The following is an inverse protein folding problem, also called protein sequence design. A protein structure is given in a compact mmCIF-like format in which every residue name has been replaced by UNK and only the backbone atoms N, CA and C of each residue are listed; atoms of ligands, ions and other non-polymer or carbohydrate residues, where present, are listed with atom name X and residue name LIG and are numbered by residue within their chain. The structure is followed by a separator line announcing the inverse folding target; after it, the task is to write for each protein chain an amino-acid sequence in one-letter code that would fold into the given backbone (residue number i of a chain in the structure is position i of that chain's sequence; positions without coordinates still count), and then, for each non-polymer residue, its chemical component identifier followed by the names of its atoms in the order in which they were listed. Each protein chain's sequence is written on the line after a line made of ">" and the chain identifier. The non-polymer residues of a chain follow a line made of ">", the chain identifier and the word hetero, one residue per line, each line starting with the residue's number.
data_IF_163169332152
#
_entry.id   IF_163169332152
#
_cell.length_a   1.000
_cell.length_b   1.000
_cell.length_c   1.000
_cell.angle_alpha   90.00
_cell.angle_beta   90.00
_cell.angle_gamma   90.00
#
_symmetry.space_group_name_H-M   'P 1'
#
loop_
_entity.id
_entity.type
_entity.pdbx_description
1 polymer ?
#
# COMPACT_ATOMS: atom_id res chain seq x y z
N UNK A 1 -16.43 -1.23 -18.80
CA UNK A 1 -15.21 -1.35 -18.81
C UNK A 1 -15.22 -2.55 -18.95
N UNK A 2 -14.57 -3.38 -19.54
CA UNK A 2 -14.28 -4.78 -19.56
C UNK A 2 -13.53 -5.31 -18.02
N UNK A 3 -13.91 -6.54 -17.21
CA UNK A 3 -13.56 -6.28 -16.39
C UNK A 3 -12.13 -7.45 -16.49
N UNK A 4 -11.03 -6.55 -16.53
CA UNK A 4 -9.71 -6.60 -16.64
C UNK A 4 -9.83 -7.97 -15.92
N UNK A 5 -8.63 -8.91 -16.85
CA UNK A 5 -9.00 -10.05 -15.70
C UNK A 5 -7.01 -10.24 -15.13
N UNK A 6 -7.15 -9.87 -14.15
CA UNK A 6 -6.00 -9.50 -13.20
C UNK A 6 -5.01 -10.43 -12.82
N UNK A 7 -5.85 -11.72 -13.31
CA UNK A 7 -4.59 -13.01 -13.47
C UNK A 7 -3.67 -12.94 -14.30
N UNK A 8 -4.30 -12.54 -15.48
CA UNK A 8 -3.49 -12.56 -17.08
C UNK A 8 -2.72 -11.37 -17.04
N UNK A 9 -3.11 -10.15 -16.35
CA UNK A 9 -2.26 -8.69 -16.23
C UNK A 9 -1.27 -9.31 -15.90
N UNK A 10 -1.53 -9.67 -14.36
CA UNK A 10 -0.24 -10.28 -13.50
C UNK A 10 0.85 -11.37 -14.41
N UNK A 11 0.32 -12.31 -15.01
CA UNK A 11 1.11 -13.06 -15.91
C UNK A 11 1.91 -12.43 -16.90
N UNK A 12 1.38 -11.31 -17.53
CA UNK A 12 1.95 -10.63 -18.73
C UNK A 12 3.15 -9.90 -18.09
N UNK A 13 3.36 -9.29 -16.67
CA UNK A 13 3.85 -8.54 -16.20
C UNK A 13 5.33 -9.51 -15.15
N UNK A 14 4.61 -10.54 -15.07
CA UNK A 14 5.68 -11.42 -14.13
C UNK A 14 6.83 -12.03 -15.72
N UNK A 15 6.12 -12.15 -16.63
CA UNK A 15 7.01 -12.68 -17.87
C UNK A 15 7.91 -11.81 -18.32
N UNK A 16 7.31 -10.27 -18.61
CA UNK A 16 8.83 -8.85 -18.68
C UNK A 16 9.18 -8.87 -17.57
N UNK A 17 8.86 -9.11 -16.55
CA UNK A 17 10.12 -8.70 -15.75
C UNK A 17 11.16 -10.28 -15.23
N UNK A 18 10.48 -11.05 -15.99
CA UNK A 18 11.56 -12.11 -15.78
C UNK A 18 12.52 -12.71 -17.14
N UNK A 19 11.70 -11.30 -17.96
CA UNK A 19 12.90 -10.77 -19.53
C UNK A 19 13.66 -10.32 -18.90
N UNK A 20 13.26 -9.00 -18.16
CA UNK A 20 14.25 -7.79 -18.31
C UNK A 20 15.31 -8.36 -17.02
N UNK A 21 15.14 -8.97 -15.96
CA UNK A 21 15.89 -10.00 -15.07
C UNK A 21 16.82 -10.70 -15.97
N UNK A 22 16.98 -11.12 -17.31
CA UNK A 22 17.69 -12.10 -17.93
C UNK A 22 17.21 -13.35 -17.77
N UNK A 23 15.61 -13.86 -17.60
CA UNK A 23 15.90 -15.32 -17.19
C UNK A 23 14.81 -15.91 -18.49
N UNK A 24 15.24 -15.28 -19.65
CA UNK A 24 14.29 -15.79 -20.66
C UNK A 24 15.11 -17.09 -21.11
N UNK A 25 14.15 -17.93 -22.41
CA UNK A 25 14.31 -19.03 -22.80
C UNK A 25 13.71 -19.61 -23.97
N UNK A 26 14.51 -19.83 -24.99
CA UNK A 26 14.13 -19.92 -26.29
C UNK A 26 13.44 -21.05 -26.39
N UNK A 27 13.32 -22.37 -25.45
CA UNK A 27 12.76 -23.36 -25.47
C UNK A 27 11.45 -23.43 -24.99
N UNK A 28 10.50 -22.24 -24.39
CA UNK A 28 9.55 -22.31 -23.44
C UNK A 28 8.35 -21.48 -24.61
N UNK A 29 7.24 -21.73 -23.98
CA UNK A 29 6.19 -21.13 -25.25
C UNK A 29 5.90 -19.95 -24.62
N UNK A 30 6.33 -19.64 -23.12
CA UNK A 30 6.03 -18.44 -22.16
C UNK A 30 7.47 -17.71 -22.54
N UNK A 31 8.20 -17.80 -23.35
CA UNK A 31 9.63 -17.26 -23.52
C UNK A 31 10.57 -16.56 -22.53
N UNK A 32 10.17 -17.57 -21.21
CA UNK A 32 11.07 -17.52 -19.93
C UNK A 32 11.08 -18.85 -19.48
N UNK A 33 12.43 -19.02 -18.65
CA UNK A 33 12.47 -20.45 -17.99
C UNK A 33 12.11 -20.67 -16.84
N UNK A 34 11.41 -21.24 -16.87
CA UNK A 34 10.06 -21.92 -15.53
C UNK A 34 11.43 -22.34 -14.48
N UNK A 35 12.14 -23.01 -14.62
CA UNK A 35 12.96 -23.59 -13.79
C UNK A 35 13.45 -22.65 -12.76
N UNK A 36 13.49 -21.32 -13.24
CA UNK A 36 14.08 -20.01 -12.46
C UNK A 36 12.55 -19.36 -11.40
N UNK A 37 11.89 -19.88 -12.12
CA UNK A 37 10.62 -19.45 -11.20
C UNK A 37 10.25 -20.51 -10.11
N UNK A 38 10.68 -21.41 -10.53
CA UNK A 38 10.49 -22.64 -9.39
C UNK A 38 11.30 -22.46 -8.36
N UNK A 39 12.77 -22.00 -8.51
CA UNK A 39 13.75 -21.41 -7.78
C UNK A 39 13.67 -20.99 -6.87
N UNK A 40 12.90 -19.77 -7.28
CA UNK A 40 12.44 -18.19 -6.96
C UNK A 40 11.69 -18.52 -5.79
N UNK A 41 10.76 -19.49 -6.36
CA UNK A 41 9.06 -19.96 -5.44
C UNK A 41 9.48 -20.65 -4.42
N UNK A 42 10.31 -21.72 -4.78
CA UNK A 42 10.44 -23.11 -3.95
C UNK A 42 9.10 -23.75 -4.28
N UNK A 43 8.22 -23.70 -5.42
CA UNK A 43 7.21 -24.30 -5.76
C UNK A 43 7.82 -25.60 -7.18
N UNK A 44 6.37 -26.28 -7.16
CA UNK A 44 6.54 -27.52 -8.39
C UNK A 44 6.38 -26.40 -9.97
N UNK A 45 6.97 -26.91 -10.72
CA UNK A 45 6.70 -26.03 -12.41
C UNK A 45 5.03 -26.04 -12.69
N UNK A 46 4.52 -27.18 -11.83
CA UNK A 46 3.15 -26.64 -12.65
C UNK A 46 2.21 -25.37 -11.56
N UNK A 47 2.87 -25.37 -10.85
CA UNK A 47 2.21 -23.60 -10.27
C UNK A 47 3.00 -22.96 -10.72
N UNK A 48 3.98 -23.09 -11.09
CA UNK A 48 4.63 -22.11 -11.85
C UNK A 48 4.06 -22.01 -13.44
N UNK A 49 3.53 -23.14 -13.79
CA UNK A 49 2.87 -22.51 -15.40
C UNK A 49 1.57 -22.15 -15.14
N UNK A 50 0.65 -22.08 -13.97
CA UNK A 50 -0.35 -21.74 -13.56
C UNK A 50 -0.01 -20.09 -13.67
N UNK A 51 0.84 -19.59 -12.92
CA UNK A 51 0.94 -18.02 -12.71
C UNK A 51 1.72 -17.99 -14.45
N UNK A 52 2.27 -18.05 -15.38
CA UNK A 52 2.86 -17.66 -15.92
C UNK A 52 2.02 -17.73 -17.20
N UNK A 53 0.66 -18.50 -16.98
CA UNK A 53 -0.39 -18.54 -18.16
C UNK A 53 -1.84 -17.82 -17.57
N UNK A 54 -1.70 -17.03 -16.25
CA UNK A 54 -2.40 -16.17 -15.70
C UNK A 54 -3.68 -16.74 -15.28
N UNK A 55 -3.59 -18.44 -15.29
CA UNK A 55 -4.54 -19.17 -14.03
C UNK A 55 -4.52 -19.05 -12.61
N UNK A 56 -3.65 -18.28 -12.00
CA UNK A 56 -3.74 -18.33 -10.46
C UNK A 56 -2.54 -16.97 -10.41
N UNK A 57 -2.73 -16.52 -8.96
CA UNK A 57 -1.78 -15.61 -8.98
C UNK A 57 -1.22 -16.26 -7.38
N UNK A 58 0.37 -15.85 -6.87
CA UNK A 58 1.29 -15.99 -5.96
C UNK A 58 0.44 -15.68 -4.40
N UNK A 59 0.92 -16.22 -3.31
CA UNK A 59 -0.03 -16.14 -2.20
C UNK A 59 1.24 -14.62 -1.92
N UNK A 60 0.95 -13.50 -1.20
CA UNK A 60 1.20 -12.48 -1.22
C UNK A 60 2.60 -12.27 -0.28
N UNK A 61 2.98 -13.79 0.74
CA UNK A 61 4.74 -14.12 0.81
C UNK A 61 5.35 -14.42 -0.37
N UNK A 62 5.09 -15.02 -1.50
CA UNK A 62 5.74 -15.81 -2.66
C UNK A 62 5.54 -14.36 -3.52
N UNK A 63 4.48 -13.37 -3.40
CA UNK A 63 4.47 -12.36 -4.22
C UNK A 63 6.05 -11.38 -3.86
N UNK A 64 6.30 -11.14 -3.26
CA UNK A 64 7.04 -10.76 -2.58
C UNK A 64 8.51 -10.85 -2.49
N UNK A 65 8.50 -12.10 -2.30
CA UNK A 65 10.10 -12.81 -2.95
C UNK A 65 10.31 -13.15 -4.47
N UNK A 66 9.65 -13.31 -5.11
CA UNK A 66 9.35 -13.21 -6.62
C UNK A 66 9.77 -11.57 -6.70
N UNK A 67 8.99 -10.70 -6.30
CA UNK A 67 9.07 -9.26 -6.82
C UNK A 67 10.44 -8.77 -6.30
N UNK A 68 10.90 -8.92 -5.28
CA UNK A 68 12.24 -8.72 -4.83
C UNK A 68 13.18 -9.02 -5.86
N UNK A 69 13.22 -10.52 -6.31
CA UNK A 69 14.44 -11.45 -7.50
C UNK A 69 13.95 -10.93 -8.41
N UNK A 70 13.11 -10.36 -9.28
CA UNK A 70 12.74 -9.79 -9.99
C UNK A 70 13.57 -8.02 -10.23
N UNK A 71 13.38 -7.45 -9.16
CA UNK A 71 13.68 -6.01 -8.87
C UNK A 71 12.76 -5.29 -9.30
N UNK A 72 11.38 -5.73 -8.98
CA UNK A 72 10.29 -5.08 -8.93
C UNK A 72 9.56 -4.65 -7.96
N UNK A 73 8.25 -4.23 -7.86
CA UNK A 73 7.80 -3.76 -6.35
C UNK A 73 6.84 -5.39 -6.90
N UNK A 74 5.74 -5.38 -5.41
CA UNK A 74 4.89 -6.37 -5.52
C UNK A 74 3.74 -6.03 -5.99
N UNK A 75 3.54 -4.37 -5.68
CA UNK A 75 2.71 -3.95 -5.99
C UNK A 75 2.15 -3.23 -7.44
N UNK A 76 3.54 -3.11 -8.38
CA UNK A 76 3.67 -3.17 -9.83
C UNK A 76 3.11 -4.52 -10.32
N UNK A 77 4.00 -5.42 -9.85
CA UNK A 77 3.82 -6.82 -10.33
C UNK A 77 2.10 -7.14 -10.38
N UNK A 78 1.75 -7.32 -9.45
CA UNK A 78 -0.06 -7.26 -9.56
C UNK A 78 -0.53 -6.45 -9.81
N UNK A 79 -0.52 -5.35 -9.56
CA UNK A 79 -1.33 -4.05 -10.21
C UNK A 79 -0.89 -3.22 -11.51
N UNK A 80 0.11 -3.24 -11.54
CA UNK A 80 0.51 -2.35 -12.84
C UNK A 80 0.99 -1.38 -12.90
N UNK A 81 0.45 -0.52 -11.66
CA UNK A 81 1.13 1.20 -11.23
C UNK A 81 2.23 1.34 -11.38
N UNK A 82 2.35 2.25 -12.29
CA UNK A 82 3.83 2.58 -12.70
C UNK A 82 4.04 2.99 -11.15
N UNK A 83 4.85 2.86 -10.94
CA UNK A 83 5.40 3.58 -10.31
C UNK A 83 6.96 4.41 -11.03
N UNK A 84 6.02 5.11 -11.60
CA UNK A 84 6.49 6.28 -12.09
C UNK A 84 6.08 7.43 -10.99
N UNK A 85 6.65 7.33 -9.87
CA UNK A 85 6.45 8.55 -9.05
C UNK A 85 6.70 8.16 -7.40
N UNK A 86 7.60 8.59 -7.28
CA UNK A 86 7.10 8.79 -5.16
C UNK A 86 5.41 9.10 -5.26
N UNK A 87 4.64 8.54 -3.91
CA UNK A 87 3.81 9.03 -3.66
C UNK A 87 3.23 10.69 -4.15
N UNK A 88 2.40 11.03 -4.84
CA UNK A 88 2.61 13.09 -5.15
C UNK A 88 2.92 13.17 -3.82
N UNK A 89 3.69 14.16 -3.59
CA UNK A 89 4.02 14.87 -2.16
C UNK A 89 2.07 15.41 -1.68
N UNK A 90 1.00 15.90 -2.67
CA UNK A 90 0.59 16.31 -1.55
C UNK A 90 -0.41 15.16 -0.96
N UNK A 91 -0.14 13.80 -1.94
CA UNK A 91 -1.17 12.77 -0.77
C UNK A 91 -0.17 12.70 0.63
N UNK A 92 0.93 13.44 1.51
CA UNK A 92 1.11 12.93 2.14
C UNK A 92 1.40 13.76 3.34
N UNK A 93 0.61 13.27 4.92
CA UNK A 93 0.73 14.23 5.65
C UNK A 93 2.66 13.95 6.69
N UNK A 94 3.04 15.03 6.64
CA UNK A 94 3.67 15.23 7.92
C UNK A 94 3.79 15.70 9.00
N UNK A 95 4.01 14.98 10.25
CA UNK A 95 3.07 15.57 11.64
C UNK A 95 5.03 14.79 12.71
N UNK A 96 5.10 15.48 13.22
CA UNK A 96 5.86 15.08 14.82
C UNK A 96 5.05 13.86 15.16
N UNK A 97 5.86 12.45 15.71
CA UNK A 97 5.61 11.24 16.09
C UNK A 97 4.83 11.78 17.42
N UNK A 98 5.54 12.39 18.47
CA UNK A 98 4.47 12.37 19.70
C UNK A 98 3.34 12.99 19.68
N UNK A 99 3.43 14.20 18.75
CA UNK A 99 1.82 14.77 18.28
C UNK A 99 0.98 13.69 17.69
N UNK A 100 1.19 13.49 16.74
CA UNK A 100 0.61 12.11 15.73
C UNK A 100 0.06 11.23 16.93
N UNK A 101 0.95 10.40 18.09
CA UNK A 101 0.40 9.45 18.94
C UNK A 101 -0.29 9.98 20.13
N UNK A 102 -0.39 11.21 20.54
CA UNK A 102 -1.13 12.27 21.25
C UNK A 102 -3.03 12.27 20.94
N UNK A 103 -2.67 12.71 19.18
CA UNK A 103 -4.20 12.74 18.67
C UNK A 103 -4.69 11.19 18.80
N UNK A 104 -3.83 10.25 18.36
CA UNK A 104 -4.66 8.94 18.49
C UNK A 104 -4.86 8.54 19.76
N UNK A 105 -3.79 8.97 21.26
CA UNK A 105 -4.69 8.30 21.91
C UNK A 105 -5.81 9.34 22.39
N UNK A 106 -5.88 10.56 21.99
CA UNK A 106 -7.38 11.52 22.22
C UNK A 106 -8.41 11.13 21.33
N UNK A 107 -8.01 10.49 20.21
CA UNK A 107 -9.45 10.09 18.98
C UNK A 107 -10.06 9.35 19.35
N UNK A 108 -9.07 7.62 20.06
CA UNK A 108 -10.38 6.95 20.53
C UNK A 108 -11.19 7.12 21.60
N UNK A 109 -10.81 8.10 22.92
CA UNK A 109 -11.84 8.59 23.23
C UNK A 109 -13.33 8.78 22.07
N UNK A 110 -13.49 9.20 21.12
CA UNK A 110 -14.26 10.08 20.50
C UNK A 110 -14.36 8.91 19.40
N UNK A 111 -14.08 8.01 19.15
CA UNK A 111 -14.62 7.16 18.54
C UNK A 111 -15.43 6.02 19.15
N UNK A 112 -15.26 6.15 20.51
CA UNK A 112 -16.14 5.22 21.70
C UNK A 112 -17.29 6.06 22.26
N UNK A 113 -17.62 7.40 21.77
CA UNK A 113 -18.87 8.22 22.30
C UNK A 113 -19.33 8.66 21.26
N UNK A 114 -18.85 9.06 19.66
CA UNK A 114 -19.62 9.62 19.26
C UNK A 114 -20.58 9.35 18.25
N UNK A 115 -20.87 10.40 18.07
CA UNK A 115 -22.72 10.55 16.85
C UNK A 115 -22.10 10.55 15.73
N UNK A 116 -21.01 11.13 15.69
CA UNK A 116 -20.31 12.36 14.26
C UNK A 116 -20.14 11.07 12.96
N UNK A 117 -20.33 9.49 13.02
CA UNK A 117 -19.87 8.36 12.39
C UNK A 117 -18.96 8.57 11.10
N UNK A 118 -19.18 9.35 10.12
CA UNK A 118 -18.31 9.28 8.78
C UNK A 118 -17.68 10.53 9.20
N UNK A 119 -17.81 11.96 9.87
CA UNK A 119 -17.27 12.85 10.08
C UNK A 119 -16.25 13.11 10.74
N UNK A 120 -15.75 11.96 11.55
CA UNK A 120 -14.95 12.45 12.66
C UNK A 120 -13.69 11.83 12.22
N UNK A 121 -13.60 10.36 11.23
CA UNK A 121 -12.08 10.45 10.26
C UNK A 121 -11.66 11.79 9.68
N UNK A 122 -12.87 12.51 8.86
CA UNK A 122 -12.30 13.30 8.11
C UNK A 122 -12.16 14.79 8.98
N UNK A 123 -12.33 15.29 9.90
CA UNK A 123 -12.07 16.33 11.07
C UNK A 123 -10.67 15.52 11.56
N UNK A 124 -10.38 14.39 11.94
CA UNK A 124 -9.06 14.28 12.53
C UNK A 124 -8.39 14.09 11.32
N UNK A 125 -8.30 14.09 10.19
CA UNK A 125 -7.38 13.89 8.89
C UNK A 125 -7.16 15.14 8.64
N UNK A 126 -8.25 16.54 9.03
CA UNK A 126 -7.62 17.95 8.81
C UNK A 126 -7.03 18.44 9.81
N UNK A 127 -7.01 17.91 11.22
CA UNK A 127 -6.29 18.21 12.38
C UNK A 127 -5.07 17.75 12.27
N UNK A 128 -4.66 16.90 11.42
CA UNK A 128 -3.65 16.58 11.96
C UNK A 128 -2.64 16.57 10.50
N UNK A 129 -3.39 17.20 9.05
CA UNK A 129 -2.82 18.19 8.18
C UNK A 129 -2.45 19.35 9.02
N UNK A 130 -3.13 20.18 9.67
CA UNK A 130 -3.31 21.70 10.06
C UNK A 130 -1.91 21.43 11.14
N UNK A 131 -1.51 20.41 12.03
CA UNK A 131 -0.50 20.10 13.13
C UNK A 131 0.68 20.17 12.38
N UNK A 132 0.84 19.36 10.92
CA UNK A 132 2.05 19.06 10.19
C UNK A 132 2.23 20.38 9.88
N UNK A 133 1.37 21.99 9.53
CA UNK A 133 2.22 22.72 8.57
C UNK A 133 2.08 23.68 9.94
N UNK A 134 1.62 23.85 11.20
CA UNK A 134 1.68 24.96 12.11
C UNK A 134 3.28 24.80 12.62
N UNK A 135 3.74 26.06 12.81
CA UNK A 135 4.94 26.56 13.80
C UNK A 135 4.76 26.80 14.97
N UNK A 136 4.49 25.62 15.95
CA UNK A 136 4.25 25.76 17.08
C UNK A 136 4.59 24.24 18.20
N UNK A 137 5.33 24.95 19.53
CA UNK A 137 5.93 23.50 20.49
C UNK A 137 5.06 22.78 20.94
N UNK A 138 5.81 21.54 20.92
CA UNK A 138 5.24 20.33 20.97
C UNK A 138 4.00 20.68 22.40
N UNK A 139 4.11 21.53 23.39
CA UNK A 139 3.23 21.64 24.54
C UNK A 139 2.11 22.75 23.78
N UNK A 140 2.12 24.04 22.44
CA UNK A 140 1.24 24.35 21.98
C UNK A 140 0.36 23.75 20.89
N UNK A 141 1.37 22.84 20.54
CA UNK A 141 -0.08 21.89 19.62
C UNK A 141 -0.76 20.99 20.47
N UNK A 142 -0.33 20.27 21.59
CA UNK A 142 -0.77 19.46 22.44
C UNK A 142 -2.29 20.52 22.90
N UNK A 143 -2.11 22.16 22.96
CA UNK A 143 -3.37 22.21 23.57
C UNK A 143 -4.08 22.92 22.51
N UNK A 144 -3.56 22.72 21.00
CA UNK A 144 -4.47 23.43 20.03
C UNK A 144 -5.38 21.54 20.01
N UNK A 145 -4.74 20.54 19.64
CA UNK A 145 -5.44 19.61 20.27
C UNK A 145 -6.41 19.41 21.16
N UNK A 146 -5.95 19.28 22.00
CA UNK A 146 -6.98 19.29 23.27
C UNK A 146 -8.13 20.64 22.76
N UNK A 147 -8.11 21.75 22.92
CA UNK A 147 -9.08 22.73 22.14
C UNK A 147 -9.84 21.83 21.18
N UNK A 148 -9.44 21.88 20.02
CA UNK A 148 -9.94 21.66 18.74
C UNK A 148 -11.03 19.93 19.20
N UNK A 149 -10.38 19.13 20.03
CA UNK A 149 -11.39 17.90 20.37
C UNK A 149 -12.13 17.97 21.36
N UNK A 150 -11.70 19.31 22.43
CA UNK A 150 -12.95 19.70 23.33
C UNK A 150 -14.07 20.36 22.82
N UNK A 151 -14.18 20.76 21.41
CA UNK A 151 -14.83 21.55 20.72
C UNK A 151 -16.10 20.57 20.25
N UNK A 152 -15.32 19.78 19.48
CA UNK A 152 -16.09 18.63 18.86
C UNK A 152 -17.06 17.86 19.93
N UNK A 153 -16.58 17.54 20.75
CA UNK A 153 -17.25 16.99 22.52
C UNK A 153 -18.70 17.74 22.63
N UNK A 154 -18.47 18.27 22.48
CA UNK A 154 -19.73 19.78 22.84
C UNK A 154 -20.26 20.08 21.92
N UNK A 155 -20.06 19.54 20.71
CA UNK A 155 -21.04 19.83 19.62
C UNK A 155 -22.15 18.35 19.60
N UNK A 156 -21.18 17.45 19.92
CA UNK A 156 -22.12 16.07 19.86
C UNK A 156 -23.40 15.66 20.82
N UNK A 157 -23.16 16.39 21.82
CA UNK A 157 -23.98 16.75 22.80
C UNK A 157 -25.48 17.54 22.63
#
# INVERSE_FOLDING_TARGET
>A
MEKVDLTKQFAYRLRDAMIAAGFNSQRSTSGVCIHKLAEITGYSLQICRKYLRGEAIPEPTKLVEISSKLNVSPGWLLFGDHHHGSPQPDDRITINRNLLHYVFTQAGELYTNSLLGDELPDFLLELINDLGQINATEEQSKKIIDLALSSIKRFSH
#
